data_IF_865977060024
#
_entry.id   IF_865977060024
#
_cell.length_a   1.000
_cell.length_b   1.000
_cell.length_c   1.000
_cell.angle_alpha   90.00
_cell.angle_beta   90.00
_cell.angle_gamma   90.00
#
_symmetry.space_group_name_H-M   'P 1'
#
loop_
_entity.id
_entity.type
_entity.pdbx_description
1 polymer ?
#
# COMPACT_ATOMS: atom_id res chain seq x y z
N UNK A 1 -5.08 -7.63 10.39
CA UNK A 1 -5.08 -7.58 8.73
C UNK A 1 -6.04 -5.94 8.56
N UNK A 2 -6.89 -5.76 9.28
CA UNK A 2 -7.49 -4.52 9.04
C UNK A 2 -6.95 -2.89 9.18
N UNK A 3 -6.14 -2.94 9.99
CA UNK A 3 -4.72 -2.07 10.14
C UNK A 3 -4.11 -1.73 8.74
N UNK A 4 -3.38 -2.61 8.55
CA UNK A 4 -2.60 -2.98 7.28
C UNK A 4 -3.51 -2.74 6.01
N UNK A 5 -5.00 -2.73 5.49
CA UNK A 5 -5.78 -2.47 4.66
C UNK A 5 -6.41 -1.18 4.65
N UNK A 6 -5.66 -0.07 5.82
CA UNK A 6 -5.72 1.25 5.94
C UNK A 6 -4.84 1.90 5.80
N UNK A 7 -4.02 0.96 4.98
CA UNK A 7 -2.37 1.94 4.51
C UNK A 7 -2.60 2.55 3.20
N UNK A 8 -2.56 3.51 2.91
CA UNK A 8 -2.74 4.90 1.85
C UNK A 8 -1.39 4.83 1.25
N UNK A 9 -1.20 4.99 -0.15
CA UNK A 9 -0.14 5.56 -0.54
C UNK A 9 0.35 7.03 -0.28
N UNK A 10 -0.52 7.81 0.32
CA UNK A 10 -0.35 9.21 1.26
C UNK A 10 0.92 9.15 1.84
N UNK A 11 0.24 8.03 2.71
CA UNK A 11 1.24 7.52 4.25
C UNK A 11 2.22 7.44 4.13
N UNK A 12 2.91 6.03 3.22
CA UNK A 12 3.94 6.18 2.06
C UNK A 12 4.81 6.78 1.48
N UNK A 13 4.31 8.08 1.02
CA UNK A 13 4.81 8.73 0.19
C UNK A 13 5.28 10.10 1.03
N UNK A 14 4.69 10.54 2.25
CA UNK A 14 4.96 11.00 3.38
C UNK A 14 6.01 10.99 3.69
N UNK A 15 6.14 9.57 4.55
CA UNK A 15 6.90 8.88 5.53
C UNK A 15 8.46 8.89 4.35
N UNK A 16 8.48 8.07 3.23
CA UNK A 16 9.34 8.43 2.64
C UNK A 16 9.95 10.00 1.57
N UNK A 17 9.04 10.99 1.81
CA UNK A 17 9.13 11.95 1.33
C UNK A 17 9.26 12.03 -0.33
N UNK A 18 8.62 11.35 -1.02
CA UNK A 18 8.55 10.78 -2.44
C UNK A 18 8.08 12.18 -3.25
N UNK A 19 9.06 11.88 -3.90
CA UNK A 19 9.19 13.59 -5.38
C UNK A 19 8.01 13.28 -6.03
N UNK A 20 7.79 13.93 -6.58
CA UNK A 20 6.08 13.73 -7.76
C UNK A 20 6.43 12.54 -8.22
N UNK A 21 7.51 12.45 -9.05
CA UNK A 21 7.83 11.42 -10.31
C UNK A 21 7.75 10.31 -9.49
N UNK A 22 8.18 9.67 -8.26
CA UNK A 22 8.16 8.96 -7.56
C UNK A 22 7.22 8.16 -6.71
N UNK A 23 5.81 8.80 -6.65
CA UNK A 23 3.90 8.66 -6.13
C UNK A 23 4.26 7.32 -6.82
N UNK A 24 4.31 7.12 -8.08
CA UNK A 24 3.80 5.63 -9.04
C UNK A 24 4.64 4.38 -7.70
N UNK A 25 5.14 4.58 -6.88
CA UNK A 25 6.06 3.44 -6.19
C UNK A 25 5.13 3.50 -5.21
N UNK A 26 4.24 4.46 -4.25
CA UNK A 26 3.51 4.45 -3.03
C UNK A 26 2.65 3.56 -3.73
N UNK A 27 2.06 4.10 -4.38
CA UNK A 27 0.68 3.60 -5.51
C UNK A 27 0.44 1.84 -5.45
N UNK A 28 1.83 1.54 -6.56
CA UNK A 28 2.29 0.21 -6.38
C UNK A 28 2.26 -0.70 -4.97
N UNK A 29 2.53 -0.02 -4.53
CA UNK A 29 3.22 -0.63 -2.68
C UNK A 29 2.02 -0.77 -1.91
N UNK A 30 1.05 0.25 -1.72
CA UNK A 30 -0.72 0.01 -1.67
C UNK A 30 -1.22 -0.74 -2.27
N UNK A 31 -1.21 -0.78 -3.47
CA UNK A 31 -1.74 -2.11 -4.30
C UNK A 31 -1.36 -3.96 -3.86
N UNK A 32 -0.05 -3.76 -3.94
CA UNK A 32 0.66 -5.14 -3.59
C UNK A 32 0.01 -5.38 -2.14
N UNK A 33 0.07 -4.41 -1.28
CA UNK A 33 -0.35 -4.83 0.30
C UNK A 33 -1.88 -5.22 0.17
N UNK A 34 -2.71 -4.48 -0.30
CA UNK A 34 -4.26 -4.69 -0.65
C UNK A 34 -4.41 -6.31 -1.21
N UNK A 35 -3.73 -6.44 -2.26
CA UNK A 35 -3.53 -7.99 -3.32
C UNK A 35 -3.25 -9.08 -1.79
N UNK A 36 -2.23 -9.08 -0.69
CA UNK A 36 -1.83 -9.63 -0.37
C UNK A 36 -2.56 -10.13 0.94
N UNK A 37 -3.45 -8.75 1.23
CA UNK A 37 -4.35 -9.05 2.27
C UNK A 37 -5.61 -9.74 1.22
N UNK A 38 -6.13 -9.35 0.18
CA UNK A 38 -6.84 -10.75 -0.48
C UNK A 38 -6.73 -12.04 -0.69
N UNK A 39 -5.81 -12.08 -0.51
CA UNK A 39 -5.04 -13.70 -1.00
C UNK A 39 -5.08 -13.92 0.02
N UNK A 40 -4.80 -13.81 0.92
CA UNK A 40 -4.80 -14.72 2.44
C UNK A 40 -6.25 -14.82 2.62
N UNK A 41 -7.47 -13.46 2.77
CA UNK A 41 -8.76 -13.70 3.10
C UNK A 41 -9.21 -14.97 2.52
N UNK A 42 -8.73 -15.18 1.08
CA UNK A 42 -9.28 -16.33 0.07
C UNK A 42 -8.80 -17.32 0.90
N UNK A 43 -7.72 -17.31 0.94
CA UNK A 43 -7.37 -19.10 1.45
C UNK A 43 -7.45 -19.25 3.07
N UNK A 44 -7.90 -18.50 3.78
CA UNK A 44 -8.66 -18.58 5.27
C UNK A 44 -9.95 -19.11 4.97
#
# INVERSE_FOLDING_TARGET
>A
MDEAAQIKNSDIAEELALPPVKIHCSVLAEDAIKAAISDIKSKA
#
